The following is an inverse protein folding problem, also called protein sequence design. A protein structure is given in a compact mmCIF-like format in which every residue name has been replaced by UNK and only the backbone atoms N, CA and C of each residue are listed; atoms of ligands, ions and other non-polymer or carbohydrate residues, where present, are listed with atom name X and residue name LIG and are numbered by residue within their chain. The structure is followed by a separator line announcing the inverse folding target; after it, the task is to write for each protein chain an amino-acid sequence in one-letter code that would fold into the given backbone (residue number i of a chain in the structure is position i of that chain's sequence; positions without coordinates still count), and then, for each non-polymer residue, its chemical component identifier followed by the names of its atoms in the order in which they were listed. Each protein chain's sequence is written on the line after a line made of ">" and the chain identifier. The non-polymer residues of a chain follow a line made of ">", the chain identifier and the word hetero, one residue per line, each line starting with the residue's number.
data_IF_731244108143
#
_entry.id   IF_731244108143
#
_cell.length_a   1.000
_cell.length_b   1.000
_cell.length_c   1.000
_cell.angle_alpha   90.00
_cell.angle_beta   90.00
_cell.angle_gamma   90.00
#
_symmetry.space_group_name_H-M   'P 1'
#
loop_
_entity.id
_entity.type
_entity.pdbx_description
1 polymer ?
#
# COMPACT_ATOMS: atom_id res chain seq x y z
N UNK A 1 12.30 14.42 -3.81
CA UNK A 1 12.40 13.23 -2.96
C UNK A 1 12.43 13.08 -1.58
N UNK A 2 10.80 11.60 -1.18
CA UNK A 2 10.80 12.23 0.38
C UNK A 2 12.04 11.23 1.22
N UNK A 3 12.61 11.73 2.07
CA UNK A 3 13.53 11.35 2.82
C UNK A 3 13.02 10.51 3.76
N UNK A 4 13.63 9.24 3.71
CA UNK A 4 13.45 8.11 5.04
C UNK A 4 12.97 8.55 5.84
N UNK A 5 13.70 9.98 6.80
CA UNK A 5 13.37 10.62 8.45
C UNK A 5 11.81 10.87 8.38
N UNK A 6 11.59 11.90 6.74
CA UNK A 6 10.63 12.24 6.41
C UNK A 6 9.37 11.15 6.40
N UNK A 7 9.53 10.28 5.72
CA UNK A 7 8.50 9.07 5.96
C UNK A 7 8.12 7.99 7.10
N UNK A 8 9.51 8.03 8.45
CA UNK A 8 9.06 7.39 9.18
C UNK A 8 8.33 8.35 10.07
N UNK A 9 8.64 9.53 9.70
CA UNK A 9 8.08 10.83 11.15
C UNK A 9 6.54 10.38 10.37
N UNK A 10 6.08 11.11 9.28
CA UNK A 10 5.27 10.65 9.04
C UNK A 10 3.76 9.67 9.28
N UNK A 11 4.52 8.25 8.94
CA UNK A 11 3.79 7.14 9.50
C UNK A 11 3.43 6.56 10.91
N UNK A 12 4.82 7.54 11.79
CA UNK A 12 4.37 7.53 13.19
C UNK A 12 3.11 8.27 13.93
N UNK A 13 3.13 9.44 13.41
CA UNK A 13 2.47 10.21 13.40
C UNK A 13 0.67 9.76 12.82
N UNK A 14 0.75 9.24 11.93
CA UNK A 14 -0.52 8.62 11.36
C UNK A 14 -0.78 7.60 12.24
N UNK A 15 0.48 6.44 12.60
CA UNK A 15 -0.09 5.17 13.79
C UNK A 15 -0.76 5.83 15.01
N UNK A 16 0.04 7.26 15.67
CA UNK A 16 -0.46 7.61 16.93
C UNK A 16 -2.06 8.27 16.49
N UNK A 17 -2.44 8.94 15.80
CA UNK A 17 -3.69 9.30 14.76
C UNK A 17 -4.48 8.32 15.12
N UNK A 18 -3.92 7.22 14.54
CA UNK A 18 -5.10 5.90 14.69
C UNK A 18 -5.36 5.10 15.61
N UNK A 19 -4.77 5.46 16.91
CA UNK A 19 -4.52 5.05 18.43
C UNK A 19 -3.75 3.54 18.61
N UNK A 20 -2.76 3.38 17.63
CA UNK A 20 -1.38 2.10 17.96
C UNK A 20 -0.64 3.27 18.53
N UNK A 21 -0.50 1.67 19.35
CA UNK A 21 0.84 1.81 20.34
C UNK A 21 2.32 2.25 19.65
N UNK A 22 3.17 3.19 21.20
CA UNK A 22 4.27 3.25 20.57
C UNK A 22 5.44 2.00 19.92
N UNK A 23 5.52 2.76 18.14
CA UNK A 23 6.04 1.94 17.59
C UNK A 23 7.77 1.51 17.84
N UNK A 24 7.64 0.38 18.10
CA UNK A 24 9.42 0.01 18.48
C UNK A 24 10.22 0.20 17.19
N UNK A 25 9.85 0.24 16.00
CA UNK A 25 10.23 0.59 14.63
C UNK A 25 9.68 0.83 13.85
N UNK A 26 9.78 1.65 12.56
CA UNK A 26 9.50 1.70 11.50
C UNK A 26 10.64 1.37 10.30
N UNK A 27 10.09 0.83 9.47
CA UNK A 27 11.81 0.09 8.62
C UNK A 27 10.40 0.22 7.07
N UNK A 28 11.42 0.85 5.90
CA UNK A 28 10.68 0.91 4.66
C UNK A 28 11.18 -0.42 3.76
N UNK A 29 10.32 -1.25 3.33
CA UNK A 29 10.65 -2.46 2.58
C UNK A 29 10.34 -2.65 1.16
N UNK A 30 11.21 -3.20 -0.19
CA UNK A 30 10.49 -3.95 -0.93
C UNK A 30 10.91 -4.91 -1.14
N UNK A 31 10.03 -6.30 -0.70
CA UNK A 31 9.90 -7.75 -0.82
C UNK A 31 10.43 -8.26 -2.42
N UNK A 32 9.77 -7.30 -3.25
CA UNK A 32 9.78 -8.01 -4.42
C UNK A 32 11.31 -7.33 -5.06
N UNK A 33 11.95 -5.99 -4.44
CA UNK A 33 13.30 -5.90 -4.67
C UNK A 33 14.56 -5.93 -3.81
N UNK A 34 14.11 -6.80 -2.88
CA UNK A 34 14.49 -7.30 -1.96
C UNK A 34 15.58 -6.57 -0.74
N UNK A 35 14.98 -5.30 -0.93
CA UNK A 35 15.31 -3.79 -0.34
C UNK A 35 15.21 -3.89 1.21
N UNK A 36 15.89 -3.67 2.20
CA UNK A 36 15.68 -4.06 3.53
C UNK A 36 14.53 -5.05 4.25
N UNK A 37 15.09 -5.70 3.75
CA UNK A 37 14.19 -7.47 3.84
C UNK A 37 15.05 -8.10 5.32
N UNK A 38 16.29 -8.35 4.83
CA UNK A 38 17.08 -8.45 6.03
C UNK A 38 17.14 -7.91 7.66
N UNK A 39 17.20 -6.37 7.45
CA UNK A 39 16.92 -5.50 8.25
C UNK A 39 15.73 -5.76 9.53
N UNK A 40 14.55 -5.91 8.91
CA UNK A 40 13.47 -6.45 9.45
C UNK A 40 13.36 -7.53 10.28
N UNK A 41 13.88 -8.65 9.34
CA UNK A 41 14.14 -9.86 9.44
C UNK A 41 14.87 -10.06 10.87
N UNK A 42 16.16 -9.55 10.67
CA UNK A 42 16.79 -9.36 12.11
C UNK A 42 16.64 -8.39 13.66
N UNK A 43 15.98 -7.46 12.92
CA UNK A 43 15.01 -6.82 13.71
C UNK A 43 14.04 -7.37 14.82
N UNK A 44 12.94 -8.14 13.93
CA UNK A 44 11.86 -9.20 14.26
C UNK A 44 12.74 -10.47 15.26
N UNK A 45 14.24 -11.20 14.56
CA UNK A 45 14.59 -12.19 16.05
C UNK A 45 14.71 -12.14 16.37
N UNK A 46 15.05 -10.54 16.73
CA UNK A 46 16.29 -10.07 17.92
C UNK A 46 14.87 -9.81 19.32
N UNK A 47 13.90 -9.31 18.59
CA UNK A 47 12.65 -8.84 19.18
C UNK A 47 11.75 -10.16 20.21
N UNK A 48 11.51 -11.23 18.99
CA UNK A 48 10.81 -12.46 18.87
C UNK A 48 11.84 -13.45 20.28
N UNK A 49 13.32 -13.20 20.49
CA UNK A 49 14.14 -13.92 20.81
C UNK A 49 14.08 -15.56 20.97
N UNK A 50 14.56 -16.55 22.06
CA UNK A 50 14.60 -17.57 21.77
C UNK A 50 13.04 -18.14 21.76
N UNK A 51 11.83 -17.82 22.18
CA UNK A 51 10.51 -19.08 22.27
C UNK A 51 9.58 -17.87 22.23
N UNK A 52 9.89 -16.43 21.30
CA UNK A 52 8.64 -15.51 20.88
C UNK A 52 7.72 -15.95 20.07
N UNK A 53 6.22 -15.68 19.79
CA UNK A 53 5.56 -15.38 18.53
C UNK A 53 5.21 -14.20 18.26
N UNK A 54 5.48 -13.84 16.49
CA UNK A 54 5.03 -13.09 16.02
C UNK A 54 4.04 -13.36 14.69
N UNK A 55 3.83 -12.02 15.20
CA UNK A 55 2.13 -12.11 14.25
C UNK A 55 2.27 -11.45 13.19
N UNK A 56 1.99 -11.65 12.04
CA UNK A 56 1.94 -10.85 10.72
C UNK A 56 0.80 -10.26 10.27
N UNK A 57 0.35 -8.97 10.85
CA UNK A 57 -1.06 -8.69 10.65
C UNK A 57 -1.35 -7.30 9.83
N UNK A 58 -2.19 -7.21 9.44
CA UNK A 58 -2.24 -5.65 8.29
C UNK A 58 -3.49 -6.32 7.24
N UNK A 59 -3.81 -5.11 6.27
CA UNK A 59 -5.10 -4.99 5.66
C UNK A 59 -4.66 -6.18 4.36
N UNK A 60 -5.91 -6.57 3.50
CA UNK A 60 -5.29 -7.26 2.50
C UNK A 60 -5.15 -6.58 1.38
N UNK A 61 -3.91 -7.23 0.67
CA UNK A 61 -3.25 -6.62 -0.40
C UNK A 61 -1.94 -5.65 0.34
N UNK A 62 -2.09 -5.71 1.10
CA UNK A 62 -0.79 -5.00 2.04
C UNK A 62 0.30 -5.38 2.04
N UNK A 63 1.05 -6.75 1.54
CA UNK A 63 2.15 -7.60 0.79
C UNK A 63 2.48 -8.62 1.36
N UNK A 64 1.68 -8.27 2.93
CA UNK A 64 2.20 -10.05 4.08
C UNK A 64 2.86 -11.17 3.69
N UNK A 65 2.11 -11.94 2.59
CA UNK A 65 2.77 -13.30 2.25
C UNK A 65 3.77 -13.24 1.28
N UNK A 66 3.75 -11.67 0.91
CA UNK A 66 4.99 -11.49 -0.24
C UNK A 66 6.71 -11.37 0.88
N UNK A 67 6.07 -10.80 2.26
CA UNK A 67 7.04 -10.23 2.72
C UNK A 67 7.43 -11.28 3.70
N UNK A 68 6.49 -12.55 3.77
CA UNK A 68 6.90 -13.89 4.94
C UNK A 68 7.87 -14.63 3.51
N UNK A 69 7.24 -14.80 2.14
CA UNK A 69 8.07 -15.38 1.46
C UNK A 69 9.22 -15.11 1.18
N UNK A 70 9.98 -13.55 1.21
CA UNK A 70 10.88 -12.85 1.07
C UNK A 70 11.78 -13.04 2.64
N UNK A 71 11.02 -13.49 3.75
CA UNK A 71 12.24 -14.26 4.65
C UNK A 71 12.19 -14.79 4.50
N UNK A 72 11.49 -15.99 4.28
CA UNK A 72 12.29 -17.47 4.31
C UNK A 72 12.96 -17.62 3.13
N UNK A 73 13.08 -16.65 1.59
CA UNK A 73 13.86 -17.32 0.97
C UNK A 73 14.86 -16.44 1.67
N UNK A 74 15.68 -15.40 2.65
CA UNK A 74 16.57 -15.41 2.98
C UNK A 74 17.35 -15.96 4.28
N UNK A 75 16.66 -16.96 4.95
CA UNK A 75 16.89 -18.15 5.89
C UNK A 75 17.25 -19.05 4.86
N UNK A 76 16.92 -19.06 3.72
CA UNK A 76 17.04 -20.49 2.91
C UNK A 76 15.66 -21.62 3.15
N UNK A 77 15.00 -21.22 4.36
CA UNK A 77 13.69 -22.02 4.31
C UNK A 77 12.38 -22.26 3.74
N UNK A 78 12.08 -23.59 3.11
CA UNK A 78 10.54 -23.80 2.51
C UNK A 78 9.47 -23.15 3.25
N UNK A 79 8.99 -22.06 2.64
CA UNK A 79 7.60 -21.72 3.50
C UNK A 79 6.46 -22.84 3.62
N UNK A 80 6.74 -23.47 4.75
CA UNK A 80 5.81 -24.52 5.39
C UNK A 80 4.63 -24.30 5.99
N UNK A 81 3.38 -23.88 5.32
CA UNK A 81 2.07 -23.81 6.29
C UNK A 81 1.77 -24.98 6.85
N UNK A 82 1.92 -25.04 8.42
CA UNK A 82 2.14 -26.04 9.12
C UNK A 82 0.74 -26.11 9.45
N UNK A 83 0.16 -25.31 10.32
CA UNK A 83 -1.30 -25.57 11.03
C UNK A 83 -2.11 -24.24 10.24
N UNK A 84 -3.55 -24.69 9.96
CA UNK A 84 -4.56 -23.78 10.24
C UNK A 84 -5.26 -23.55 11.93
N UNK A 85 -5.38 -22.59 12.32
CA UNK A 85 -6.35 -22.26 13.28
C UNK A 85 -7.48 -21.61 12.78
N UNK A 86 -9.05 -22.12 13.05
CA UNK A 86 -9.95 -21.49 12.99
C UNK A 86 -10.05 -19.87 13.45
N UNK A 87 -10.37 -19.34 12.59
CA UNK A 87 -10.93 -17.66 13.21
C UNK A 87 -12.48 -17.84 12.54
N UNK A 88 -13.20 -17.34 13.77
CA UNK A 88 -14.80 -17.23 13.48
C UNK A 88 -15.29 -16.10 12.41
N UNK A 89 -15.75 -16.57 11.32
CA UNK A 89 -16.25 -14.88 10.41
C UNK A 89 -15.14 -15.02 8.93
N UNK A 90 -14.09 -15.84 8.69
CA UNK A 90 -13.51 -15.96 7.71
C UNK A 90 -12.77 -17.00 6.96
N UNK A 91 -13.14 -17.35 5.91
CA UNK A 91 -12.84 -18.49 5.10
C UNK A 91 -10.91 -19.46 5.19
N UNK A 92 -10.26 -18.03 5.58
CA UNK A 92 -8.87 -18.50 5.76
C UNK A 92 -8.62 -18.19 7.35
N UNK A 93 -8.06 -19.69 7.88
CA UNK A 93 -7.68 -18.77 9.62
C UNK A 93 -5.69 -18.94 9.68
N UNK A 94 -5.94 -18.82 10.76
CA UNK A 94 -4.43 -18.10 10.87
C UNK A 94 -3.28 -19.47 10.41
N UNK A 95 -2.44 -19.03 10.03
CA UNK A 95 -1.27 -20.17 9.31
C UNK A 95 0.10 -19.79 9.76
N UNK A 96 0.52 -20.86 10.43
CA UNK A 96 1.81 -21.07 11.32
C UNK A 96 2.82 -21.20 10.25
N UNK A 97 3.93 -20.52 10.26
CA UNK A 97 4.87 -20.56 9.21
C UNK A 97 6.31 -21.49 9.85
N UNK A 98 6.93 -21.81 9.64
CA UNK A 98 8.16 -22.78 10.16
C UNK A 98 9.46 -22.03 9.28
N UNK A 99 10.64 -22.60 9.69
CA UNK A 99 11.95 -22.52 9.40
C UNK A 99 12.19 -21.14 9.15
N UNK A 100 11.49 -19.76 10.03
CA UNK A 100 11.85 -18.13 8.92
C UNK A 100 12.46 -18.08 10.86
N UNK A 101 11.96 -18.33 11.94
CA UNK A 101 12.45 -18.39 13.55
C UNK A 101 13.20 -19.46 14.06
N UNK A 102 13.74 -19.16 15.46
CA UNK A 102 14.36 -20.35 15.93
C UNK A 102 13.40 -21.17 16.19
N UNK A 103 14.00 -22.56 15.96
CA UNK A 103 13.14 -23.67 16.57
C UNK A 103 11.73 -23.65 17.76
N UNK A 104 11.89 -22.91 18.53
CA UNK A 104 10.96 -22.44 19.67
C UNK A 104 10.13 -21.19 19.72
N UNK A 105 10.44 -20.51 18.36
CA UNK A 105 10.00 -19.37 18.51
C UNK A 105 8.73 -19.69 16.86
N UNK A 106 7.95 -19.10 16.97
CA UNK A 106 6.94 -18.76 15.83
C UNK A 106 6.49 -18.02 15.44
N UNK A 107 6.41 -18.25 13.96
CA UNK A 107 5.56 -16.91 13.25
C UNK A 107 4.13 -17.72 12.31
N UNK A 108 3.35 -16.41 12.72
CA UNK A 108 2.10 -16.14 12.28
C UNK A 108 1.93 -15.56 11.06
N UNK A 109 1.15 -16.18 10.18
CA UNK A 109 0.64 -15.16 8.91
C UNK A 109 -1.05 -15.33 9.35
N UNK A 110 -1.75 -13.78 9.68
CA UNK A 110 -3.06 -13.64 9.66
C UNK A 110 -3.73 -13.58 8.36
N UNK A 111 -4.94 -13.67 8.16
CA UNK A 111 -5.92 -13.15 7.20
C UNK A 111 -5.69 -11.91 7.32
N UNK A 112 -6.03 -11.61 5.70
CA UNK A 112 -5.65 -9.81 5.67
C UNK A 112 -7.12 -9.23 5.98
N UNK A 113 -7.14 -8.21 6.78
CA UNK A 113 -7.83 -7.42 7.18
C UNK A 113 -8.78 -6.65 6.63
N UNK A 114 -9.84 -6.75 6.17
CA UNK A 114 -10.61 -6.45 4.89
C UNK A 114 -11.22 -4.67 5.53
N UNK A 115 -10.42 -4.02 4.81
CA UNK A 115 -10.66 -2.39 4.74
C UNK A 115 -12.17 -2.00 3.75
N UNK A 116 -13.10 -1.47 4.17
CA UNK A 116 -14.18 -1.31 3.14
C UNK A 116 -13.85 0.26 2.44
N UNK A 117 -13.25 0.84 2.80
CA UNK A 117 -12.57 1.85 2.28
C UNK A 117 -11.29 1.80 1.41
N UNK A 118 -10.97 0.56 0.84
CA UNK A 118 -9.68 0.26 0.03
C UNK A 118 -10.57 0.31 -1.58
N UNK A 119 -10.58 1.87 -2.16
CA UNK A 119 -10.32 1.56 -3.73
C UNK A 119 -10.67 0.27 -4.77
N UNK A 120 -9.27 -0.39 -4.61
CA UNK A 120 -9.28 -1.64 -5.23
C UNK A 120 -10.26 -2.47 -5.18
N UNK A 121 -11.07 -2.85 -3.90
CA UNK A 121 -12.27 -3.35 -3.79
C UNK A 121 -13.49 -3.32 -4.74
N UNK A 122 -13.19 -1.80 -5.02
CA UNK A 122 -14.46 -1.25 -6.59
C UNK A 122 -14.42 -1.86 -7.37
N UNK A 123 -13.28 -1.80 -7.77
CA UNK A 123 -12.24 -2.01 -9.29
C UNK A 123 -12.25 -3.98 -9.54
N UNK A 124 -12.46 -3.95 -11.05
CA UNK A 124 -12.80 -5.01 -11.75
C UNK A 124 -11.07 -5.36 -11.61
N UNK A 125 -10.54 -6.79 -12.04
CA UNK A 125 -9.29 -7.09 -12.39
C UNK A 125 -8.34 -6.56 -13.32
N UNK A 126 -9.10 -5.73 -14.24
CA UNK A 126 -8.13 -5.08 -15.34
C UNK A 126 -8.30 -3.66 -14.79
N UNK A 127 -9.12 -3.35 -14.36
CA UNK A 127 -8.60 -1.68 -13.86
C UNK A 127 -7.98 -1.94 -12.23
N UNK A 128 -7.75 -2.89 -11.32
CA UNK A 128 -7.17 -3.40 -10.61
C UNK A 128 -5.39 -3.46 -10.97
N UNK A 129 -4.91 -4.29 -12.38
CA UNK A 129 -4.10 -4.00 -12.98
C UNK A 129 -3.26 -2.45 -13.42
N UNK A 130 -4.38 -1.79 -13.55
CA UNK A 130 -3.95 -0.73 -14.52
C UNK A 130 -3.80 0.64 -13.01
N UNK A 131 -4.11 0.21 -11.92
CA UNK A 131 -3.95 1.37 -10.61
C UNK A 131 -2.67 0.83 -9.91
N UNK A 132 -2.33 -0.54 -9.96
CA UNK A 132 -0.85 -1.24 -9.46
C UNK A 132 0.00 -0.39 -9.54
N UNK A 133 1.09 0.10 -8.47
CA UNK A 133 2.21 0.25 -8.96
C UNK A 133 3.39 -0.10 -8.62
N UNK A 134 3.77 -0.77 -10.65
CA UNK A 134 4.90 -1.97 -10.41
C UNK A 134 5.96 -1.29 -10.85
N UNK A 135 6.48 -0.10 -11.52
CA UNK A 135 7.64 0.38 -11.11
C UNK A 135 7.47 2.07 -10.41
N UNK A 136 8.67 2.60 -10.52
CA UNK A 136 8.96 3.92 -9.86
C UNK A 136 7.55 5.06 -10.37
N UNK A 137 7.37 5.58 -9.47
CA UNK A 137 6.48 7.00 -9.78
C UNK A 137 6.72 7.62 -10.37
N UNK A 138 6.45 7.90 -11.70
CA UNK A 138 6.92 9.31 -12.50
C UNK A 138 6.05 10.29 -12.09
N UNK A 139 6.64 11.64 -11.44
CA UNK A 139 5.72 12.56 -10.99
C UNK A 139 5.16 13.53 -12.65
N UNK A 140 3.84 13.48 -12.45
CA UNK A 140 2.77 14.37 -14.16
C UNK A 140 2.49 15.96 -13.40
N UNK A 141 3.23 17.12 -13.60
CA UNK A 141 2.61 18.05 -13.41
C UNK A 141 2.18 18.92 -14.31
N UNK A 142 0.97 19.56 -13.75
CA UNK A 142 -0.36 20.49 -14.64
C UNK A 142 -0.06 21.95 -13.71
N UNK A 143 0.40 22.84 -14.79
CA UNK A 143 0.00 24.57 -14.06
C UNK A 143 -1.71 24.37 -14.22
N UNK A 144 -2.21 24.70 -13.38
CA UNK A 144 -3.89 25.07 -13.64
C UNK A 144 -4.08 25.97 -12.71
N UNK A 145 -5.55 26.52 -13.58
CA UNK A 145 -5.92 28.21 -13.10
C UNK A 145 -6.70 27.60 -12.64
N UNK A 146 -7.93 28.96 -11.42
CA UNK A 146 -9.17 28.69 -11.13
C UNK A 146 -10.06 27.92 -12.04
N UNK A 147 -11.11 27.45 -11.64
CA UNK A 147 -12.11 27.15 -12.62
C UNK A 147 -11.56 25.77 -13.43
N UNK A 148 -10.51 25.53 -13.11
CA UNK A 148 -10.07 24.00 -13.85
C UNK A 148 -9.93 22.28 -12.75
N UNK A 149 -10.26 21.63 -13.90
CA UNK A 149 -10.38 20.50 -12.84
C UNK A 149 -9.25 18.81 -13.22
N UNK A 150 -8.76 18.34 -12.81
CA UNK A 150 -7.35 17.29 -13.04
C UNK A 150 -8.17 16.46 -12.61
N UNK A 151 -8.84 14.74 -14.16
CA UNK A 151 -9.39 13.89 -13.89
C UNK A 151 -7.94 12.89 -13.28
N UNK A 152 -8.29 11.79 -12.46
CA UNK A 152 -7.22 10.39 -12.05
C UNK A 152 -7.65 9.63 -12.95
N UNK A 153 -7.75 9.26 -13.96
CA UNK A 153 -8.67 8.21 -14.65
C UNK A 153 -10.13 8.67 -14.44
N UNK A 154 -11.11 7.01 -14.13
CA UNK A 154 -12.36 7.20 -13.66
C UNK A 154 -12.31 6.91 -12.16
N UNK A 155 -11.22 7.97 -11.47
CA UNK A 155 -10.89 7.21 -9.80
C UNK A 155 -11.14 8.42 -8.72
N UNK A 156 -10.56 9.63 -9.71
CA UNK A 156 -10.90 10.94 -8.50
C UNK A 156 -10.45 12.02 -9.42
N UNK A 157 -11.14 12.97 -9.06
CA UNK A 157 -11.24 14.76 -9.77
C UNK A 157 -10.31 15.22 -8.84
N UNK A 158 -9.80 16.62 -9.11
CA UNK A 158 -9.26 17.31 -8.27
C UNK A 158 -9.76 18.66 -8.91
N UNK A 159 -10.66 19.74 -8.01
CA UNK A 159 -11.16 20.78 -8.85
C UNK A 159 -10.62 22.38 -8.20
N UNK A 160 -10.29 23.10 -9.26
CA UNK A 160 -9.45 23.89 -8.68
C UNK A 160 -10.57 25.26 -8.63
N UNK A 161 -10.99 25.55 -7.44
CA UNK A 161 -12.63 26.05 -7.50
C UNK A 161 -12.03 27.69 -7.45
N UNK A 162 -11.14 28.30 -6.41
CA UNK A 162 -10.58 29.06 -6.37
C UNK A 162 -9.10 29.64 -5.98
N UNK A 163 -8.16 30.43 -6.26
CA UNK A 163 -6.70 30.67 -6.24
C UNK A 163 -6.35 32.09 -6.05
N UNK A 164 -5.88 32.36 -4.73
CA UNK A 164 -5.21 34.19 -4.26
C UNK A 164 -3.98 34.23 -5.57
N UNK A 165 -3.53 33.44 -6.50
CA UNK A 165 -2.69 33.45 -7.70
C UNK A 165 -2.90 32.80 -8.77
N UNK A 166 -2.08 33.69 -9.71
CA UNK A 166 -2.89 33.27 -11.25
C UNK A 166 -2.74 31.91 -11.46
N UNK A 167 -1.97 30.78 -11.44
CA UNK A 167 -1.43 29.79 -11.58
C UNK A 167 -0.83 28.91 -10.28
N UNK A 168 -1.43 27.81 -10.29
CA UNK A 168 -0.75 26.76 -9.26
C UNK A 168 -0.13 25.46 -10.34
N UNK A 169 0.77 24.84 -9.83
CA UNK A 169 1.71 23.54 -10.06
C UNK A 169 1.12 22.85 -9.28
N UNK A 170 -0.04 21.70 -9.66
CA UNK A 170 -0.57 20.38 -9.10
C UNK A 170 0.54 19.39 -10.06
N UNK A 171 1.36 18.67 -9.10
CA UNK A 171 2.18 17.42 -9.07
C UNK A 171 1.11 15.87 -8.80
N UNK A 172 0.86 15.20 -9.63
CA UNK A 172 -0.05 14.07 -9.90
C UNK A 172 1.05 12.65 -9.77
N UNK A 173 1.16 12.20 -8.43
CA UNK A 173 1.63 11.10 -8.28
C UNK A 173 1.00 9.64 -8.45
N UNK A 174 0.76 9.04 -9.63
CA UNK A 174 -0.27 8.00 -10.03
C UNK A 174 0.45 6.57 -10.81
N UNK A 175 -0.07 5.75 -10.93
CA UNK A 175 0.18 4.49 -11.95
C UNK A 175 0.53 5.57 -13.08
N UNK A 176 1.19 4.76 -14.49
CA UNK A 176 1.29 5.31 -15.46
C UNK A 176 0.42 4.77 -16.55
N UNK A 177 -0.21 3.96 -15.85
CA UNK A 177 -1.36 3.01 -16.95
C UNK A 177 -2.97 4.14 -16.13
N UNK A 178 -2.74 4.63 -15.55
CA UNK A 178 -3.75 6.00 -15.19
C UNK A 178 -3.82 6.84 -15.72
N UNK A 179 -4.80 7.35 -16.79
CA UNK A 179 -4.79 8.61 -16.84
C UNK A 179 -5.12 9.58 -16.83
N UNK A 180 -4.22 11.06 -17.32
CA UNK A 180 -4.29 12.06 -16.72
C UNK A 180 -5.06 13.54 -17.50
N UNK A 181 -6.38 13.46 -16.88
CA UNK A 181 -6.82 14.63 -18.03
C UNK A 181 -6.99 16.38 -17.66
N UNK A 182 -7.08 16.95 -17.77
CA UNK A 182 -7.03 18.16 -17.63
C UNK A 182 -7.86 19.57 -18.43
N UNK A 183 -8.61 20.11 -17.80
CA UNK A 183 -9.90 20.55 -18.32
C UNK A 183 -10.70 21.28 -17.39
N UNK A 184 -11.83 22.21 -18.15
CA UNK A 184 -12.48 23.36 -17.23
C UNK A 184 -13.98 22.48 -16.48
N UNK A 185 -13.68 23.01 -15.36
CA UNK A 185 -14.83 22.27 -14.50
C UNK A 185 -16.28 22.10 -14.99
N UNK A 186 -16.75 23.08 -15.97
CA UNK A 186 -17.65 23.26 -16.38
C UNK A 186 -17.97 21.87 -17.10
N UNK A 187 -16.88 21.51 -18.08
CA UNK A 187 -17.25 20.15 -18.68
C UNK A 187 -16.55 19.00 -18.20
N UNK A 188 -16.08 18.83 -16.33
CA UNK A 188 -15.91 17.84 -15.99
C UNK A 188 -16.87 17.04 -16.04
N UNK A 189 -18.01 17.11 -15.47
CA UNK A 189 -18.84 16.17 -15.37
C UNK A 189 -19.19 15.46 -16.38
N UNK A 190 -19.36 15.81 -17.57
CA UNK A 190 -19.72 15.75 -18.90
C UNK A 190 -18.78 14.50 -19.17
N UNK A 191 -17.36 15.49 -19.03
CA UNK A 191 -15.88 14.34 -19.64
C UNK A 191 -16.22 12.90 -18.47
N UNK A 192 -16.60 13.15 -16.75
CA UNK A 192 -16.66 11.97 -16.36
C UNK A 192 -18.01 10.65 -16.58
N UNK A 193 -19.36 11.46 -17.03
CA UNK A 193 -20.20 10.57 -17.69
C UNK A 193 -19.69 10.16 -19.17
N UNK A 194 -19.27 10.53 -20.03
CA UNK A 194 -19.09 10.15 -21.53
C UNK A 194 -17.71 9.97 -22.07
N UNK A 195 -16.93 9.44 -20.92
CA UNK A 195 -15.27 8.97 -20.76
C UNK A 195 -14.91 8.11 -19.88
N UNK A 196 -15.77 7.66 -18.86
CA UNK A 196 -15.01 6.53 -17.85
C UNK A 196 -15.39 5.54 -18.41
N UNK A 197 -14.14 5.09 -17.97
CA UNK A 197 -13.67 2.74 -18.33
C UNK A 197 -13.48 3.48 -20.20
N UNK A 198 -13.24 4.54 -20.70
CA UNK A 198 -13.10 4.68 -22.37
C UNK A 198 -11.64 5.65 -22.58
N UNK A 199 -11.83 7.19 -21.99
CA UNK A 199 -10.54 7.85 -22.59
C UNK A 199 -10.28 8.28 -20.95
N UNK A 200 -11.13 8.03 -19.97
CA UNK A 200 -10.26 8.12 -18.67
C UNK A 200 -10.31 6.70 -17.90
N UNK A 201 -9.52 5.80 -18.30
CA UNK A 201 -9.23 4.78 -17.60
C UNK A 201 -7.92 4.83 -16.97
#
# INVERSE_FOLDING_TARGET
>A
QVSPTRLDRWVRHRASAGGAPKLSAVYLVSSRKDLGVRNVLSFVKTLAGPRGNVWVIGAQNAGKSTLINAFAKKEGAKVTKLTEAPVPGTTLGILRIGGILSAKAKMFDTPGLLHPYLMSMRLNREEQKMIEIRKELRPRSYRIKARQAIHVGGLARLDLIEASVETMYVTVWASPNVSLHMGKIENANEIWNNHVGVRLQ
#
